data_IF_948218079666
#
_entry.id   IF_948218079666
#
_cell.length_a   1.000
_cell.length_b   1.000
_cell.length_c   1.000
_cell.angle_alpha   90.00
_cell.angle_beta   90.00
_cell.angle_gamma   90.00
#
_symmetry.space_group_name_H-M   'P 1'
#
loop_
_entity.id
_entity.type
_entity.pdbx_description
1 polymer ?
#
# COMPACT_ATOMS: atom_id res chain seq x y z
N UNK A 1 35.06 -36.13 25.48
CA UNK A 1 34.62 -34.89 24.41
C UNK A 1 35.66 -33.59 24.27
N UNK A 2 36.01 -33.81 22.85
CA UNK A 2 36.84 -32.97 22.51
C UNK A 2 36.77 -31.79 22.02
N UNK A 3 37.41 -30.88 23.06
CA UNK A 3 37.35 -29.25 23.25
C UNK A 3 37.90 -28.53 21.98
N UNK A 4 36.86 -27.89 21.23
CA UNK A 4 36.91 -27.39 20.35
C UNK A 4 38.16 -26.17 20.69
N UNK A 5 39.33 -26.14 20.15
CA UNK A 5 40.52 -25.35 20.11
C UNK A 5 40.03 -23.60 19.36
N UNK A 6 40.55 -23.38 20.18
CA UNK A 6 41.04 -21.81 19.64
C UNK A 6 40.71 -21.33 18.23
N UNK A 7 42.10 -22.00 17.86
CA UNK A 7 41.95 -22.01 16.17
C UNK A 7 40.69 -22.25 15.29
N UNK A 8 39.80 -23.36 16.03
CA UNK A 8 38.68 -23.61 15.05
C UNK A 8 37.47 -22.62 15.76
N UNK A 9 37.59 -22.10 16.58
CA UNK A 9 36.61 -20.98 17.04
C UNK A 9 36.77 -20.03 16.39
N UNK A 10 37.66 -19.81 16.35
CA UNK A 10 38.26 -17.78 15.41
C UNK A 10 38.05 -18.39 14.00
N UNK A 11 38.35 -19.40 13.69
CA UNK A 11 38.23 -19.38 11.75
C UNK A 11 36.41 -19.76 11.29
N UNK A 12 35.45 -19.81 12.98
CA UNK A 12 34.11 -20.43 12.46
C UNK A 12 33.62 -18.71 12.62
N UNK A 13 34.11 -17.87 13.45
CA UNK A 13 34.27 -16.60 13.65
C UNK A 13 34.16 -15.67 12.26
N UNK A 14 35.41 -15.64 12.07
CA UNK A 14 35.91 -15.17 10.49
C UNK A 14 34.91 -16.08 9.54
N UNK A 15 34.15 -16.77 9.36
CA UNK A 15 33.47 -17.56 8.05
C UNK A 15 32.15 -16.97 8.68
N UNK A 16 31.77 -16.99 9.92
CA UNK A 16 30.26 -16.18 10.14
C UNK A 16 30.43 -14.94 9.51
N UNK A 17 31.46 -13.88 9.79
CA UNK A 17 31.56 -12.52 9.40
C UNK A 17 31.86 -12.08 7.80
N UNK A 18 32.66 -13.67 7.20
CA UNK A 18 32.65 -13.28 5.49
C UNK A 18 31.08 -13.48 5.69
N UNK A 19 30.30 -13.94 5.95
CA UNK A 19 28.84 -14.42 5.45
C UNK A 19 28.20 -13.01 5.28
N UNK A 20 28.10 -12.50 6.30
CA UNK A 20 27.61 -11.03 6.94
C UNK A 20 28.28 -10.20 5.99
N UNK A 21 29.17 -9.79 5.50
CA UNK A 21 29.92 -9.35 4.20
C UNK A 21 29.64 -9.48 3.01
N UNK A 22 29.09 -10.71 2.99
CA UNK A 22 28.71 -11.04 1.27
C UNK A 22 27.27 -10.78 1.29
N UNK A 23 26.12 -10.38 2.64
CA UNK A 23 25.15 -10.11 2.19
C UNK A 23 24.79 -8.55 2.48
N UNK A 24 26.01 -8.15 2.76
CA UNK A 24 25.98 -6.67 2.66
C UNK A 24 26.09 -5.86 0.94
N UNK A 25 26.32 -6.80 0.44
CA UNK A 25 26.45 -6.33 -1.38
C UNK A 25 25.00 -6.83 -1.94
N UNK A 26 24.05 -6.91 -1.00
CA UNK A 26 22.83 -7.76 -1.48
C UNK A 26 21.26 -6.75 -1.39
N UNK A 27 21.91 -5.03 -1.21
CA UNK A 27 20.75 -4.28 -0.95
C UNK A 27 20.15 -4.08 -1.98
N UNK A 28 20.37 -4.51 -3.64
CA UNK A 28 19.13 -4.72 -4.72
C UNK A 28 18.97 -5.57 -4.63
N UNK A 29 18.88 -6.54 -3.81
CA UNK A 29 18.32 -8.23 -3.53
C UNK A 29 17.10 -7.86 -2.69
N UNK A 30 16.10 -6.91 -2.32
CA UNK A 30 15.09 -6.84 -1.39
C UNK A 30 14.51 -6.12 -2.35
N UNK A 31 14.93 -5.21 -3.73
CA UNK A 31 13.95 -4.24 -4.60
C UNK A 31 12.49 -5.03 -4.42
N UNK A 32 11.38 -4.87 -4.22
CA UNK A 32 10.75 -5.15 -4.55
C UNK A 32 10.25 -5.41 -6.10
N UNK A 33 10.54 -6.45 -6.68
CA UNK A 33 10.12 -6.97 -8.06
C UNK A 33 9.11 -6.05 -8.37
N UNK A 34 9.89 -5.17 -9.87
CA UNK A 34 8.50 -3.78 -10.54
C UNK A 34 7.09 -4.63 -10.56
N UNK A 35 6.31 -4.58 -10.45
CA UNK A 35 5.15 -5.45 -11.01
C UNK A 35 4.79 -5.22 -12.57
N UNK A 36 4.45 -6.02 -13.28
CA UNK A 36 4.31 -6.43 -14.44
C UNK A 36 2.79 -5.16 -15.14
N UNK A 37 3.40 -4.25 -15.63
CA UNK A 37 2.82 -2.85 -16.38
C UNK A 37 2.83 -1.81 -15.77
N UNK A 38 3.80 -1.59 -14.80
CA UNK A 38 4.17 -0.59 -13.83
C UNK A 38 5.54 0.28 -14.71
N UNK A 39 5.50 1.16 -14.70
CA UNK A 39 4.39 2.34 -14.48
C UNK A 39 3.91 2.73 -15.56
N UNK A 40 3.61 2.08 -16.59
CA UNK A 40 2.96 2.31 -18.06
C UNK A 40 1.74 1.34 -18.02
N UNK A 41 0.75 0.92 -17.35
CA UNK A 41 -0.39 0.44 -17.05
C UNK A 41 -1.48 1.57 -17.93
N UNK A 42 -2.86 0.78 -17.95
CA UNK A 42 -4.08 1.49 -17.94
C UNK A 42 -4.13 2.80 -17.25
N UNK A 43 -4.67 3.69 -17.56
CA UNK A 43 -4.99 4.94 -16.43
C UNK A 43 -6.30 5.54 -16.80
N UNK A 44 -6.95 6.59 -15.77
CA UNK A 44 -7.31 7.57 -16.36
C UNK A 44 -7.56 8.95 -16.07
N UNK A 45 -7.26 9.67 -16.73
CA UNK A 45 -7.38 11.34 -16.36
C UNK A 45 -8.42 12.08 -16.04
N UNK A 46 -8.64 12.47 -15.14
CA UNK A 46 -9.98 13.48 -14.61
C UNK A 46 -9.88 14.69 -14.43
N UNK A 47 -10.66 15.24 -15.58
CA UNK A 47 -10.95 17.20 -15.38
C UNK A 47 -11.84 17.43 -14.58
N UNK A 48 -11.98 17.79 -13.50
CA UNK A 48 -12.65 17.89 -12.33
C UNK A 48 -13.35 19.32 -12.71
N UNK A 49 -13.10 19.94 -13.76
CA UNK A 49 -13.55 21.60 -14.08
C UNK A 49 -14.51 21.38 -14.86
N UNK A 50 -14.75 19.92 -15.96
CA UNK A 50 -15.87 19.41 -16.44
C UNK A 50 -17.07 19.11 -15.64
N UNK A 51 -16.88 18.32 -14.62
CA UNK A 51 -17.68 17.72 -13.44
C UNK A 51 -18.62 18.75 -13.22
N UNK A 52 -19.81 18.03 -13.54
CA UNK A 52 -21.81 18.61 -13.49
C UNK A 52 -22.17 18.13 -12.00
N UNK A 53 -21.47 17.21 -11.90
CA UNK A 53 -22.11 16.10 -10.25
C UNK A 53 -23.24 15.29 -10.49
N UNK A 54 -23.61 15.03 -11.98
CA UNK A 54 -25.34 14.22 -12.48
C UNK A 54 -24.79 12.87 -11.95
N UNK A 55 -23.85 12.10 -11.17
CA UNK A 55 -23.73 10.96 -10.33
C UNK A 55 -23.91 9.67 -11.61
N UNK A 56 -24.03 9.45 -12.93
CA UNK A 56 -24.27 8.36 -13.90
C UNK A 56 -22.89 7.76 -13.92
N UNK A 57 -21.91 7.94 -13.37
CA UNK A 57 -20.30 7.32 -12.97
C UNK A 57 -20.88 6.52 -12.29
N UNK A 58 -21.74 6.84 -10.85
CA UNK A 58 -22.05 5.85 -10.00
C UNK A 58 -23.09 5.21 -10.36
N UNK A 59 -24.41 5.52 -10.63
CA UNK A 59 -25.55 4.40 -11.32
C UNK A 59 -24.58 2.98 -12.61
N UNK A 60 -23.89 3.60 -13.01
CA UNK A 60 -23.01 2.99 -13.72
C UNK A 60 -22.08 1.59 -13.38
N UNK A 61 -21.24 2.14 -12.34
CA UNK A 61 -20.57 1.12 -11.54
C UNK A 61 -21.34 0.66 -10.66
N UNK A 62 -22.85 1.00 -10.18
CA UNK A 62 -23.24 0.53 -9.54
C UNK A 62 -23.92 -1.13 -10.20
N UNK A 63 -24.71 -0.76 -11.45
CA UNK A 63 -25.05 -1.75 -11.83
C UNK A 63 -23.76 -2.84 -13.21
N UNK A 64 -22.69 -2.02 -13.73
CA UNK A 64 -21.63 -2.88 -14.07
C UNK A 64 -21.65 -4.30 -12.63
N UNK A 65 -20.86 -3.68 -11.39
CA UNK A 65 -20.61 -4.33 -10.35
C UNK A 65 -21.71 -5.16 -9.71
N UNK A 66 -22.70 -5.27 -10.47
CA UNK A 66 -24.26 -5.51 -9.34
C UNK A 66 -24.55 -5.31 -7.92
N UNK A 67 -24.24 -3.81 -7.62
CA UNK A 67 -24.24 -3.80 -6.35
C UNK A 67 -25.82 -3.60 -5.67
N UNK A 68 -25.93 -3.45 -4.41
CA UNK A 68 -27.33 -3.45 -4.17
C UNK A 68 -27.94 -1.83 -4.51
N UNK A 69 -29.36 -2.10 -4.27
CA UNK A 69 -29.62 -0.86 -4.93
C UNK A 69 -29.05 1.16 -3.97
N UNK A 70 -28.92 1.69 -4.04
CA UNK A 70 -28.75 2.77 -3.51
C UNK A 70 -29.76 3.25 -2.29
N UNK A 71 -29.62 3.45 -0.96
CA UNK A 71 -31.06 4.26 0.09
C UNK A 71 -31.39 5.73 -0.69
N UNK A 72 -31.00 6.18 -2.01
CA UNK A 72 -31.36 7.37 -2.53
C UNK A 72 -30.62 7.24 -3.68
N UNK A 73 -31.82 7.70 -4.83
CA UNK A 73 -31.71 7.57 -6.00
C UNK A 73 -30.47 8.34 -6.49
N UNK A 74 -29.57 8.08 -7.83
CA UNK A 74 -29.05 9.05 -8.55
C UNK A 74 -29.09 10.01 -8.80
N UNK A 75 -30.60 10.02 -9.51
CA UNK A 75 -31.01 11.67 -9.79
C UNK A 75 -31.32 12.45 -8.67
N UNK A 76 -31.33 12.22 -7.15
CA UNK A 76 -31.54 12.72 -6.23
C UNK A 76 -29.86 13.50 -5.70
N UNK A 77 -30.39 14.98 -5.54
CA UNK A 77 -28.80 16.12 -5.62
C UNK A 77 -29.25 15.93 -4.10
N UNK A 78 -30.22 15.68 -3.09
CA UNK A 78 -29.60 16.45 -1.71
C UNK A 78 -28.39 15.53 -0.72
N UNK A 79 -28.11 14.30 -1.87
CA UNK A 79 -27.04 13.49 -1.29
C UNK A 79 -25.43 14.31 -1.08
N UNK A 80 -25.64 15.73 -1.96
CA UNK A 80 -24.31 16.46 -2.04
C UNK A 80 -24.73 17.12 -0.61
N UNK A 81 -25.94 17.63 0.20
CA UNK A 81 -25.99 18.17 1.38
C UNK A 81 -25.58 17.17 2.58
N UNK A 82 -25.52 16.10 2.75
CA UNK A 82 -25.08 15.63 3.60
C UNK A 82 -23.93 15.39 3.99
N UNK A 83 -23.35 15.52 5.49
CA UNK A 83 -22.58 15.45 6.19
C UNK A 83 -22.41 14.08 6.93
N UNK A 84 -21.94 13.43 6.28
CA UNK A 84 -21.69 11.79 7.37
C UNK A 84 -21.42 11.37 8.61
N UNK A 85 -20.46 12.58 9.15
CA UNK A 85 -20.20 12.95 10.77
C UNK A 85 -20.20 13.96 11.04
N UNK A 86 -20.25 14.10 12.74
CA UNK A 86 -19.69 15.75 13.00
C UNK A 86 -19.31 16.32 12.30
N UNK A 87 -18.01 16.30 11.97
CA UNK A 87 -16.55 16.81 11.27
C UNK A 87 -16.81 17.47 10.64
N UNK A 88 -17.96 17.23 9.43
CA UNK A 88 -18.07 17.35 7.76
C UNK A 88 -17.90 16.86 6.76
N UNK A 89 -16.97 15.64 7.28
CA UNK A 89 -16.84 14.39 6.25
C UNK A 89 -17.93 14.39 5.04
N UNK A 90 -17.61 14.72 3.90
CA UNK A 90 -18.17 13.81 2.70
C UNK A 90 -17.95 12.18 2.62
N UNK A 91 -19.21 12.35 1.79
CA UNK A 91 -19.24 10.39 1.17
C UNK A 91 -18.12 10.05 1.22
N UNK A 92 -17.92 8.80 1.44
CA UNK A 92 -16.78 7.92 1.04
C UNK A 92 -17.61 7.09 0.32
N UNK A 93 -16.56 5.85 -0.24
CA UNK A 93 -16.59 4.50 -0.66
C UNK A 93 -17.03 3.40 0.39
N UNK A 94 -17.89 2.43 -0.01
CA UNK A 94 -18.53 1.79 1.33
C UNK A 94 -18.52 -0.09 0.21
N UNK A 95 -19.01 -0.81 1.31
CA UNK A 95 -19.01 -2.06 0.17
C UNK A 95 -20.32 -2.29 -0.44
N UNK A 96 -20.99 -1.43 -0.83
CA UNK A 96 -22.37 -1.11 -1.34
C UNK A 96 -22.23 -0.19 -2.64
N UNK A 97 -21.22 0.56 -2.91
CA UNK A 97 -20.75 1.60 -3.18
C UNK A 97 -18.88 2.06 -3.60
N UNK A 98 -19.01 1.74 -4.82
CA UNK A 98 -17.02 1.34 -5.00
C UNK A 98 -17.23 3.05 -5.59
N UNK A 99 -17.57 3.53 -6.00
CA UNK A 99 -17.60 5.01 -6.45
C UNK A 99 -18.42 6.50 -6.01
N UNK A 100 -18.44 7.20 -5.10
CA UNK A 100 -19.18 8.29 -5.18
C UNK A 100 -18.65 9.41 -5.74
N UNK A 101 -19.76 10.75 -5.69
CA UNK A 101 -19.44 12.05 -6.43
C UNK A 101 -19.81 12.52 -5.38
N UNK A 102 -18.94 13.79 -4.77
CA UNK A 102 -19.12 14.59 -3.65
C UNK A 102 -18.91 16.24 -4.47
N UNK A 103 -19.55 17.18 -4.27
CA UNK A 103 -19.70 18.53 -3.99
C UNK A 103 -18.36 19.17 -2.89
N UNK A 104 -17.62 20.19 -3.90
CA UNK A 104 -16.65 20.85 -2.43
C UNK A 104 -17.13 22.59 -3.26
N UNK A 105 -17.08 23.71 -2.37
CA UNK A 105 -16.91 24.84 -2.80
C UNK A 105 -15.54 25.49 -2.43
N UNK A 106 -14.74 25.24 -3.44
CA UNK A 106 -13.01 26.21 -3.23
C UNK A 106 -13.68 27.39 -2.66
N UNK A 107 -12.96 28.28 -2.35
CA UNK A 107 -12.51 29.73 -1.85
C UNK A 107 -12.13 30.10 -3.30
N UNK A 108 -12.91 31.55 -3.99
CA UNK A 108 -12.68 31.81 -5.02
C UNK A 108 -12.92 31.24 -6.31
N UNK A 109 -13.84 30.20 -6.52
CA UNK A 109 -14.73 29.53 -7.57
C UNK A 109 -16.00 30.08 -6.95
N UNK A 110 -16.81 30.12 -8.63
CA UNK A 110 -18.15 30.82 -8.73
C UNK A 110 -19.04 29.59 -8.74
N UNK A 111 -18.16 28.23 -9.09
CA UNK A 111 -19.46 27.40 -9.61
C UNK A 111 -18.73 26.39 -8.96
N UNK A 112 -19.45 25.32 -7.61
CA UNK A 112 -18.90 24.46 -6.89
C UNK A 112 -18.15 23.28 -8.14
N UNK A 113 -17.13 22.73 -7.19
CA UNK A 113 -16.12 21.58 -8.37
C UNK A 113 -16.46 20.15 -7.41
N UNK A 114 -17.30 19.35 -8.17
CA UNK A 114 -17.47 17.85 -7.97
C UNK A 114 -16.44 17.21 -8.11
N UNK A 115 -16.32 16.38 -7.46
CA UNK A 115 -14.71 14.95 -7.19
C UNK A 115 -15.72 13.75 -6.97
N UNK A 116 -15.14 12.58 -8.21
CA UNK A 116 -15.52 11.56 -8.11
C UNK A 116 -14.58 10.94 -7.33
N UNK A 117 -14.60 10.46 -6.12
CA UNK A 117 -13.97 9.28 -5.50
C UNK A 117 -13.79 7.82 -5.73
N UNK A 118 -13.00 6.74 -5.94
CA UNK A 118 -12.68 5.43 -6.21
C UNK A 118 -11.40 5.04 -5.34
N UNK A 119 -11.20 3.52 -5.82
CA UNK A 119 -9.62 3.14 -6.03
C UNK A 119 -9.03 3.49 -6.91
N UNK A 120 -7.97 4.13 -6.13
CA UNK A 120 -6.67 5.09 -7.46
C UNK A 120 -6.17 3.92 -7.89
N UNK A 121 -6.19 2.76 -7.81
CA UNK A 121 -5.50 1.48 -8.34
C UNK A 121 -4.00 1.77 -8.59
N UNK A 122 -2.90 2.26 -7.27
CA UNK A 122 -1.79 2.58 -7.10
C UNK A 122 -0.89 2.00 -8.08
N UNK A 123 0.11 2.21 -8.15
CA UNK A 123 1.56 1.70 -9.26
C UNK A 123 1.99 0.71 -7.89
N UNK A 124 2.48 1.01 -7.03
CA UNK A 124 2.90 -0.08 -6.36
C UNK A 124 1.77 0.29 -4.88
N UNK A 125 0.61 -0.88 -4.68
CA UNK A 125 -0.38 -0.84 -3.75
C UNK A 125 -0.14 -0.94 -2.43
N UNK A 126 -0.05 -0.68 -2.02
CA UNK A 126 0.24 -0.68 -0.19
C UNK A 126 -0.78 -1.86 0.36
N UNK A 127 -2.10 -1.98 -0.13
CA UNK A 127 -2.52 -2.72 0.17
C UNK A 127 -2.63 -4.33 0.15
N UNK A 128 -2.02 -4.19 -1.46
CA UNK A 128 -1.24 -6.22 -1.85
C UNK A 128 -0.08 -6.28 -0.79
N UNK A 129 0.80 -5.15 -0.17
CA UNK A 129 2.38 -5.31 0.02
C UNK A 129 1.61 -5.79 1.69
N UNK A 130 0.23 -5.45 2.75
CA UNK A 130 0.12 -5.37 3.29
C UNK A 130 -1.09 -6.70 3.77
N UNK A 131 -0.96 -6.96 2.64
CA UNK A 131 -1.50 -8.66 2.57
C UNK A 131 -0.88 -9.57 3.14
N UNK A 132 -1.17 -10.52 4.24
CA UNK A 132 -0.13 -11.09 4.28
C UNK A 132 -0.74 -12.43 3.76
N UNK A 133 -1.82 -12.64 3.47
CA UNK A 133 -3.12 -13.98 2.20
C UNK A 133 -2.30 -13.97 1.25
N UNK A 134 -2.08 -12.49 0.86
CA UNK A 134 -2.13 -12.37 -0.76
C UNK A 134 -3.25 -11.97 -1.57
N UNK A 135 -4.38 -11.61 -0.81
CA UNK A 135 -5.48 -11.44 -1.58
C UNK A 135 -5.52 -10.11 -2.02
N UNK A 136 -4.62 -9.34 -2.76
CA UNK A 136 -4.90 -8.68 -3.54
C UNK A 136 -3.48 -9.03 -5.07
N UNK A 137 -3.87 -8.79 -6.07
CA UNK A 137 -3.49 -8.55 -7.21
C UNK A 137 -3.15 -6.98 -8.14
N UNK A 138 -2.19 -7.03 -8.62
CA UNK A 138 -2.06 -5.97 -9.49
C UNK A 138 -1.78 -6.65 -11.01
N UNK A 139 -2.78 -6.11 -11.76
CA UNK A 139 -3.04 -6.76 -12.90
C UNK A 139 -1.71 -6.24 -13.85
N UNK A 140 -1.24 -6.48 -14.98
CA UNK A 140 -0.62 -5.86 -16.16
C UNK A 140 -1.27 -4.83 -16.66
N UNK A 141 -2.50 -4.89 -16.72
CA UNK A 141 -3.28 -3.29 -17.58
C UNK A 141 -3.82 -2.35 -16.05
N UNK A 142 -2.94 -2.46 -15.19
CA UNK A 142 -3.28 -1.45 -14.01
C UNK A 142 -4.37 -1.81 -12.77
N UNK A 143 -5.03 -2.90 -13.16
CA UNK A 143 -6.31 -2.98 -12.18
C UNK A 143 -5.35 -3.51 -10.82
N UNK A 144 -5.81 -3.29 -9.64
CA UNK A 144 -5.46 -3.49 -8.02
C UNK A 144 -6.79 -4.80 -8.08
N UNK A 145 -6.69 -6.08 -8.12
CA UNK A 145 -7.97 -6.54 -7.98
C UNK A 145 -7.90 -7.28 -6.91
N UNK A 146 -9.11 -8.03 -6.17
CA UNK A 146 -9.25 -8.20 -4.86
C UNK A 146 -10.12 -9.86 -5.21
N UNK A 147 -9.59 -10.96 -4.52
CA UNK A 147 -9.93 -12.22 -3.84
C UNK A 147 -10.33 -12.35 -2.80
N UNK A 148 -11.73 -12.72 -2.73
CA UNK A 148 -12.55 -12.60 -1.57
C UNK A 148 -12.48 -14.33 -0.87
N UNK A 149 -12.31 -15.04 -1.65
CA UNK A 149 -12.24 -16.73 -1.11
C UNK A 149 -10.95 -17.14 -0.43
N UNK A 150 -9.42 -16.41 -0.33
CA UNK A 150 -8.90 -16.11 0.34
C UNK A 150 -8.27 -14.97 1.42
N UNK A 151 -9.45 -14.43 1.47
CA UNK A 151 -9.54 -13.10 2.45
C UNK A 151 -9.46 -13.93 4.05
N UNK A 152 -8.59 -13.16 4.53
CA UNK A 152 -9.54 -13.82 6.30
C UNK A 152 -9.68 -12.46 7.14
N UNK A 153 -10.32 -11.22 6.63
CA UNK A 153 -10.59 -9.95 7.03
C UNK A 153 -9.97 -9.12 7.96
N UNK A 154 -8.79 -9.74 8.14
CA UNK A 154 -7.80 -8.85 9.03
C UNK A 154 -7.34 -7.30 8.74
N UNK A 155 -8.41 -6.43 7.93
CA UNK A 155 -8.18 -5.18 7.67
C UNK A 155 -7.14 -4.49 7.19
N UNK A 156 -5.81 -5.23 7.04
CA UNK A 156 -4.81 -4.64 6.88
C UNK A 156 -4.49 -3.80 6.12
N UNK A 157 -5.30 -4.41 5.13
CA UNK A 157 -5.33 -3.67 3.72
C UNK A 157 -6.32 -2.20 3.95
N UNK A 158 -6.97 -2.00 4.51
CA UNK A 158 -7.73 -0.51 5.20
C UNK A 158 -6.60 0.21 5.66
N UNK A 159 -5.86 -0.17 6.89
CA UNK A 159 -5.33 0.76 7.24
C UNK A 159 -4.07 1.05 6.66
N UNK A 160 -3.89 0.45 5.86
CA UNK A 160 -2.49 0.70 5.20
C UNK A 160 -2.50 1.37 3.52
N UNK A 161 -4.09 1.65 2.95
CA UNK A 161 -4.52 2.13 2.40
C UNK A 161 -4.40 4.24 2.51
N UNK A 162 -3.54 4.49 2.18
CA UNK A 162 -3.43 6.27 2.50
C UNK A 162 -4.91 6.60 1.75
N UNK A 163 -5.55 6.51 0.70
CA UNK A 163 -6.70 7.15 0.11
C UNK A 163 -8.38 6.24 0.80
N UNK A 164 -7.84 5.88 2.28
CA UNK A 164 -8.92 4.85 2.60
C UNK A 164 -10.30 4.08 1.52
N UNK A 165 -9.79 2.97 0.61
CA UNK A 165 -11.00 3.32 -0.52
C UNK A 165 -11.57 1.82 0.05
N UNK A 166 -10.41 0.69 0.48
CA UNK A 166 -10.98 -0.90 0.73
C UNK A 166 -11.97 -0.34 2.06
N UNK A 167 -13.34 -0.87 1.84
CA UNK A 167 -14.45 -0.60 2.94
C UNK A 167 -14.58 -2.51 3.17
N UNK A 168 -15.02 -2.58 4.79
CA UNK A 168 -15.09 -3.76 5.17
C UNK A 168 -16.65 -3.98 5.44
N UNK A 169 -17.20 -5.28 4.67
CA UNK A 169 -18.61 -5.65 4.80
C UNK A 169 -18.89 -6.44 5.90
N UNK A 170 -19.22 -5.37 7.31
CA UNK A 170 -19.99 -5.35 8.43
C UNK A 170 -21.70 -6.27 8.73
N UNK A 171 -22.23 -6.95 7.51
CA UNK A 171 -23.34 -7.40 7.29
C UNK A 171 -23.03 -8.66 7.24
N UNK A 172 -22.11 -9.10 7.72
CA UNK A 172 -21.88 -10.86 7.71
C UNK A 172 -21.02 -10.70 8.84
N UNK A 173 -21.36 -11.69 9.62
CA UNK A 173 -20.42 -12.09 10.55
C UNK A 173 -19.42 -13.27 10.73
N UNK A 174 -19.73 -13.71 9.79
CA UNK A 174 -19.00 -15.23 9.53
C UNK A 174 -18.33 -15.66 7.79
N UNK A 175 -18.70 -14.39 7.46
CA UNK A 175 -17.74 -14.30 5.40
C UNK A 175 -17.18 -12.71 5.36
N UNK A 176 -16.42 -12.82 6.33
CA UNK A 176 -15.61 -11.26 6.30
C UNK A 176 -15.22 -10.93 4.87
N UNK A 177 -15.60 -9.65 4.05
CA UNK A 177 -15.31 -9.45 3.07
C UNK A 177 -14.37 -7.64 2.84
N UNK A 178 -13.64 -7.71 2.34
CA UNK A 178 -13.35 -6.48 1.97
C UNK A 178 -13.42 -6.24 0.54
N UNK A 179 -14.35 -4.70 0.18
CA UNK A 179 -14.79 -3.98 -0.89
C UNK A 179 -14.34 -3.19 -1.11
N UNK A 180 -14.04 -2.60 -2.79
CA UNK A 180 -13.35 -1.72 -3.20
C UNK A 180 -13.72 -1.66 -4.71
N UNK A 181 -13.18 -0.87 -5.57
CA UNK A 181 -13.20 -0.73 -6.84
C UNK A 181 -12.07 -1.60 -7.08
N UNK A 182 -12.73 -2.21 -8.74
CA UNK A 182 -11.85 -3.05 -9.19
C UNK A 182 -11.49 -3.16 -10.64
N UNK A 183 -11.71 -1.52 -10.82
CA UNK A 183 -10.95 -1.11 -12.24
C UNK A 183 -12.07 -1.37 -13.57
N UNK A 184 -13.47 -2.31 -13.17
CA UNK A 184 -14.14 -3.28 -13.97
C UNK A 184 -13.04 -4.35 -14.74
N UNK A 185 -12.43 -4.69 -13.69
CA UNK A 185 -11.06 -5.86 -14.91
C UNK A 185 -11.99 -6.80 -15.73
N UNK A 186 -12.63 -7.69 -15.01
CA UNK A 186 -13.36 -8.76 -15.46
C UNK A 186 -14.30 -9.17 -16.39
N UNK A 187 -15.17 -7.38 -16.37
CA UNK A 187 -15.99 -7.30 -17.80
C UNK A 187 -15.40 -6.33 -18.45
N UNK A 188 -14.85 -5.53 -18.57
CA UNK A 188 -14.40 -4.54 -19.01
C UNK A 188 -12.78 -4.30 -19.32
N UNK A 189 -12.12 -4.41 -18.31
CA UNK A 189 -10.67 -3.60 -18.76
C UNK A 189 -9.60 -4.32 -19.28
N UNK A 190 -9.74 -6.11 -19.32
CA UNK A 190 -8.88 -7.24 -19.62
C UNK A 190 -9.14 -7.65 -21.28
N UNK A 191 -10.47 -6.87 -21.58
CA UNK A 191 -10.89 -6.42 -23.22
C UNK A 191 -10.42 -5.49 -23.76
N UNK A 192 -10.00 -4.65 -23.44
CA UNK A 192 -9.10 -3.21 -23.51
C UNK A 192 -10.34 -2.40 -23.48
N UNK A 193 -11.53 -2.35 -22.92
CA UNK A 193 -12.59 -1.44 -22.86
C UNK A 193 -12.34 -0.27 -21.69
N UNK A 194 -13.05 0.92 -21.82
CA UNK A 194 -12.77 1.54 -20.78
C UNK A 194 -13.59 1.06 -19.49
N UNK A 195 -13.24 1.41 -18.37
CA UNK A 195 -14.48 1.55 -17.04
C UNK A 195 -15.55 2.16 -17.62
N UNK A 196 -16.99 0.97 -16.84
CA UNK A 196 -18.18 1.66 -17.70
C UNK A 196 -18.27 3.07 -16.59
N UNK A 197 -17.69 3.43 -15.30
CA UNK A 197 -17.64 4.73 -15.19
C UNK A 197 -17.27 6.13 -16.10
N UNK A 198 -16.68 5.72 -16.86
CA UNK A 198 -15.54 6.86 -17.68
C UNK A 198 -16.94 6.25 -19.07
N UNK A 199 -17.22 5.26 -19.73
CA UNK A 199 -17.93 5.28 -20.75
C UNK A 199 -19.21 6.11 -21.25
N UNK A 200 -20.36 5.97 -19.73
CA UNK A 200 -21.20 6.49 -19.16
C UNK A 200 -20.90 8.05 -19.47
N UNK A 201 -19.99 8.84 -19.30
CA UNK A 201 -19.61 10.61 -18.43
C UNK A 201 -20.10 11.29 -19.81
N UNK A 202 -21.35 11.83 -19.52
CA UNK A 202 -21.96 12.46 -20.52
C UNK A 202 -20.99 14.25 -20.83
N UNK A 203 -20.19 14.85 -20.21
CA UNK A 203 -19.35 15.66 -19.86
C UNK A 203 -17.76 14.74 -20.23
N UNK A 204 -17.51 13.91 -20.90
CA UNK A 204 -15.99 13.09 -21.19
C UNK A 204 -15.24 13.80 -20.21
N UNK A 205 -15.35 14.34 -18.82
CA UNK A 205 -14.49 14.53 -17.69
C UNK A 205 -13.56 13.24 -17.73
N UNK A 206 -13.38 11.85 -18.03
CA UNK A 206 -12.60 11.01 -17.41
C UNK A 206 -12.06 10.85 -19.40
N UNK A 207 -10.75 10.56 -19.37
CA UNK A 207 -9.97 9.87 -20.65
C UNK A 207 -9.06 9.09 -20.14
N UNK A 208 -9.66 7.58 -20.78
CA UNK A 208 -9.18 6.53 -20.48
C UNK A 208 -7.94 5.82 -21.65
N UNK A 209 -6.89 5.64 -21.37
CA UNK A 209 -5.64 5.25 -21.88
C UNK A 209 -4.59 4.74 -21.56
N UNK A 210 -3.28 4.92 -22.00
CA UNK A 210 -2.29 4.26 -21.20
C UNK A 210 -1.65 5.48 -20.34
N UNK A 211 -1.51 4.97 -19.28
CA UNK A 211 -1.12 6.21 -18.28
C UNK A 211 0.11 6.95 -18.87
N UNK A 212 1.35 6.63 -19.19
CA UNK A 212 2.16 7.68 -19.49
C UNK A 212 1.83 8.88 -20.50
N UNK A 213 1.13 8.06 -21.53
CA UNK A 213 0.06 9.25 -22.19
C UNK A 213 -0.66 10.38 -21.95
N UNK A 214 -1.46 9.81 -20.79
CA UNK A 214 -2.15 10.52 -20.39
C UNK A 214 -1.31 11.67 -19.47
N UNK A 215 -0.81 10.90 -18.68
CA UNK A 215 0.35 12.35 -18.38
C UNK A 215 0.49 13.08 -18.90
N UNK A 216 1.53 13.13 -20.58
CA UNK A 216 1.70 13.77 -21.15
C UNK A 216 0.55 14.96 -21.58
N UNK A 217 -0.76 14.62 -22.23
CA UNK A 217 -1.93 15.23 -22.55
C UNK A 217 -2.23 15.95 -21.09
N UNK A 218 -2.01 15.51 -19.97
CA UNK A 218 -2.20 16.96 -19.04
C UNK A 218 -1.63 17.60 -18.47
N UNK A 219 -0.04 17.52 -18.60
CA UNK A 219 0.84 18.52 -18.90
C UNK A 219 0.56 19.62 -20.05
N UNK A 220 0.20 18.84 -21.42
CA UNK A 220 -0.64 20.03 -22.08
C UNK A 220 -1.30 20.48 -22.14
N UNK A 221 -2.60 19.84 -21.38
CA UNK A 221 -3.59 21.19 -20.74
C UNK A 221 -3.62 21.92 -19.81
N UNK A 222 -2.51 21.68 -18.74
CA UNK A 222 -1.90 22.67 -17.66
C UNK A 222 -1.63 23.85 -18.73
N UNK A 223 -0.56 23.42 -19.19
CA UNK A 223 0.07 24.34 -19.81
C UNK A 223 -0.46 25.48 -20.49
N UNK A 224 -1.30 24.71 -21.53
CA UNK A 224 -2.33 25.17 -22.57
C UNK A 224 -3.44 25.86 -21.67
N UNK A 225 -3.75 26.27 -20.36
CA UNK A 225 -4.56 26.71 -19.90
C UNK A 225 -4.58 26.75 -18.11
N UNK A 226 -3.34 27.97 -18.01
CA UNK A 226 -2.66 27.92 -16.54
C UNK A 226 -3.79 28.74 -15.53
N UNK A 227 -4.76 29.26 -15.93
CA UNK A 227 -6.19 30.00 -15.74
C UNK A 227 -6.95 29.07 -15.29
N UNK A 228 -6.89 27.67 -16.03
CA UNK A 228 -7.57 26.81 -15.74
C UNK A 228 -7.35 25.77 -14.54
N UNK A 229 -5.88 25.45 -14.54
CA UNK A 229 -6.23 24.26 -13.62
C UNK A 229 -4.72 24.74 -12.73
N UNK A 230 -4.53 23.82 -11.16
CA UNK A 230 -3.54 23.64 -10.85
C UNK A 230 -2.05 23.61 -11.33
N UNK A 231 -1.27 24.39 -11.20
CA UNK A 231 0.37 23.28 -11.98
C UNK A 231 0.52 22.54 -11.10
N UNK A 232 -0.25 21.53 -11.35
CA UNK A 232 0.05 19.94 -10.23
C UNK A 232 -1.07 19.00 -10.99
N UNK A 233 -0.14 17.58 -11.48
CA UNK A 233 -1.17 16.65 -11.97
C UNK A 233 -1.34 15.50 -10.57
N UNK A 234 -2.40 15.62 -10.00
CA UNK A 234 -2.68 14.79 -8.55
C UNK A 234 -2.61 13.12 -9.33
N UNK A 235 -1.89 12.45 -8.42
CA UNK A 235 -1.45 10.97 -9.16
C UNK A 235 -0.89 10.35 -9.82
N UNK A 236 -0.02 11.53 -10.38
CA UNK A 236 1.13 11.08 -10.95
C UNK A 236 2.42 10.92 -9.90
N UNK A 237 2.78 11.46 -9.14
CA UNK A 237 3.79 10.89 -8.45
C UNK A 237 3.05 10.49 -6.86
N UNK A 238 2.04 10.58 -6.59
CA UNK A 238 1.88 10.31 -4.91
C UNK A 238 1.78 8.98 -4.46
N UNK A 239 2.55 8.58 -3.56
CA UNK A 239 2.79 7.52 -2.96
C UNK A 239 2.98 6.29 -4.23
N UNK A 240 4.30 7.30 -5.59
CA UNK A 240 4.66 5.96 -6.36
C UNK A 240 4.02 6.14 -7.50
N UNK A 241 2.79 7.24 -7.29
CA UNK A 241 2.24 6.93 -8.62
C UNK A 241 0.66 6.28 -8.48
N UNK A 242 -0.62 6.68 -9.43
CA UNK A 242 -1.83 6.43 -9.14
C UNK A 242 -2.21 6.04 -10.92
N UNK A 243 -2.95 4.73 -10.98
CA UNK A 243 -3.54 4.92 -12.51
C UNK A 243 -4.69 5.99 -12.53
N UNK A 244 -5.53 6.24 -11.22
CA UNK A 244 -6.08 7.49 -11.16
C UNK A 244 -5.86 9.12 -11.20
N UNK A 245 -5.74 9.53 -12.30
CA UNK A 245 -5.07 11.26 -12.24
C UNK A 245 -6.01 11.97 -12.43
N UNK A 246 -5.45 13.33 -11.70
CA UNK A 246 -6.69 14.73 -11.51
C UNK A 246 -6.12 15.82 -11.62
N UNK A 247 -7.03 16.35 -13.12
CA UNK A 247 -6.85 17.94 -12.93
C UNK A 247 -7.69 18.95 -11.91
N UNK A 248 -7.27 19.74 -11.34
CA UNK A 248 -8.27 20.80 -10.81
C UNK A 248 -8.06 21.94 -11.13
N UNK A 249 -8.93 23.02 -10.99
CA UNK A 249 -9.30 24.28 -11.06
C UNK A 249 -9.22 25.20 -9.93
N UNK A 250 -9.42 24.64 -8.60
CA UNK A 250 -8.52 24.82 -7.30
C UNK A 250 -7.77 24.18 -6.45
N UNK A 251 -7.26 24.46 -5.85
CA UNK A 251 -6.43 23.63 -5.17
C UNK A 251 -7.14 22.79 -4.56
N UNK A 252 -5.90 21.46 -4.29
CA UNK A 252 -6.58 19.53 -4.52
C UNK A 252 -7.04 19.66 -2.43
N UNK A 253 -6.30 20.58 -1.90
CA UNK A 253 -6.71 20.07 -0.54
C UNK A 253 -8.53 20.81 -0.27
N UNK A 254 -8.82 21.62 -0.70
CA UNK A 254 -10.39 22.54 -0.70
C UNK A 254 -10.80 21.07 -1.30
N UNK A 255 -10.81 20.60 -2.56
CA UNK A 255 -11.51 19.72 -3.27
C UNK A 255 -11.29 18.14 -2.51
N UNK A 256 -10.89 18.13 -1.22
CA UNK A 256 -10.55 17.06 -0.30
C UNK A 256 -9.55 16.02 -1.17
N UNK A 257 -8.59 16.40 -1.66
CA UNK A 257 -7.34 15.16 -1.57
C UNK A 257 -6.60 15.54 -0.71
N UNK A 258 -5.87 14.79 0.39
CA UNK A 258 -4.83 14.77 0.83
C UNK A 258 -3.58 14.94 -0.20
N UNK A 259 -3.01 16.08 0.52
CA UNK A 259 -1.72 16.52 -0.05
C UNK A 259 -0.35 16.34 0.76
N UNK A 260 -0.19 15.63 1.69
CA UNK A 260 0.43 15.23 2.60
C UNK A 260 1.46 14.09 2.35
N UNK A 261 0.69 13.42 0.98
CA UNK A 261 1.25 12.04 0.96
C UNK A 261 2.78 12.43 0.14
N UNK A 262 3.51 11.89 0.69
CA UNK A 262 4.60 11.43 0.29
C UNK A 262 4.87 10.85 -1.69
N UNK A 263 5.36 11.37 -2.35
CA UNK A 263 6.00 10.60 -3.95
C UNK A 263 6.37 9.27 -4.24
N UNK A 264 6.77 8.97 -3.02
CA UNK A 264 7.53 7.55 -2.94
C UNK A 264 6.50 6.40 -2.91
N UNK A 265 6.41 5.57 -2.65
CA UNK A 265 5.78 4.23 -2.34
C UNK A 265 5.26 3.86 -1.38
N UNK A 266 4.37 3.78 -0.12
CA UNK A 266 4.68 3.43 1.24
C UNK A 266 5.06 2.03 2.02
N UNK A 267 5.60 1.57 0.86
CA UNK A 267 6.45 0.35 1.44
C UNK A 267 7.98 0.77 1.20
N UNK A 268 8.01 1.76 0.54
CA UNK A 268 9.99 2.13 0.66
C UNK A 268 10.12 2.93 2.11
N UNK A 269 9.31 3.25 3.06
CA UNK A 269 9.05 3.79 4.52
C UNK A 269 9.53 2.71 5.32
N UNK A 270 8.94 1.08 5.14
CA UNK A 270 9.32 -0.10 5.94
C UNK A 270 10.17 -1.03 5.34
N UNK A 271 10.96 -0.49 4.00
CA UNK A 271 11.95 -1.69 3.24
C UNK A 271 13.06 -1.32 4.34
N UNK A 272 13.71 -0.39 4.81
CA UNK A 272 14.84 -0.31 5.28
C UNK A 272 14.67 -1.47 6.58
N UNK A 273 13.62 -0.84 7.72
CA UNK A 273 13.49 -1.78 9.14
C UNK A 273 13.17 -3.60 8.32
N UNK A 274 12.67 -3.39 7.41
CA UNK A 274 12.42 -4.91 6.90
C UNK A 274 13.94 -5.60 6.86
N UNK A 275 14.81 -4.56 5.99
CA UNK A 275 15.91 -5.23 5.69
C UNK A 275 17.17 -5.46 6.79
N UNK A 276 16.65 -4.94 7.87
CA UNK A 276 17.40 -5.21 9.49
C UNK A 276 16.70 -6.68 9.77
N UNK A 277 15.90 -6.91 9.59
CA UNK A 277 15.29 -8.26 10.26
C UNK A 277 16.30 -9.19 10.23
N UNK A 278 16.34 -9.65 9.05
CA UNK A 278 17.35 -11.09 9.03
C UNK A 278 18.36 -10.60 9.65
N UNK A 279 19.53 -9.61 9.60
CA UNK A 279 20.14 -9.11 10.41
C UNK A 279 19.95 -9.76 11.56
N UNK A 280 19.08 -9.11 12.47
CA UNK A 280 18.60 -8.98 13.64
C UNK A 280 18.83 -10.91 14.29
N UNK A 281 17.83 -11.54 13.23
CA UNK A 281 17.60 -13.12 13.42
C UNK A 281 19.20 -13.65 13.24
N UNK A 282 19.94 -13.15 12.63
CA UNK A 282 21.38 -13.98 12.42
C UNK A 282 22.51 -13.34 13.69
N UNK A 283 22.25 -12.47 14.12
CA UNK A 283 23.16 -12.09 14.97
C UNK A 283 22.70 -12.34 16.53
N UNK A 284 21.52 -11.67 17.11
CA UNK A 284 21.24 -12.72 18.35
C UNK A 284 21.47 -14.24 18.50
N UNK A 285 20.49 -14.88 17.81
CA UNK A 285 21.16 -16.13 18.49
C UNK A 285 22.83 -16.78 18.27
N UNK A 286 23.24 -16.14 17.07
CA UNK A 286 24.89 -16.03 17.40
C UNK A 286 25.50 -15.64 18.85
N UNK A 287 25.32 -14.76 19.11
CA UNK A 287 25.42 -14.20 20.77
C UNK A 287 25.01 -15.14 21.83
N UNK A 288 23.74 -15.09 22.10
CA UNK A 288 22.97 -15.97 22.58
C UNK A 288 23.34 -17.57 22.73
N UNK A 289 23.90 -17.56 21.63
CA UNK A 289 24.98 -19.55 21.42
C UNK A 289 26.52 -19.17 22.12
N UNK A 290 27.11 -17.97 21.83
CA UNK A 290 28.03 -17.71 22.54
C UNK A 290 28.05 -17.27 23.96
N UNK A 291 27.56 -16.59 24.82
CA UNK A 291 27.27 -16.20 25.62
C UNK A 291 26.66 -17.76 26.57
N UNK A 292 26.13 -18.26 26.23
CA UNK A 292 25.38 -20.28 26.71
C UNK A 292 26.84 -20.48 26.80
N UNK A 293 27.89 -21.08 25.45
CA UNK A 293 29.11 -21.40 25.50
C UNK A 293 30.29 -20.68 26.43
N UNK A 294 30.06 -19.56 27.03
CA UNK A 294 31.18 -18.93 27.74
C UNK A 294 30.05 -19.19 28.84
N UNK A 295 29.41 -19.36 29.57
CA UNK A 295 28.67 -19.90 30.57
C UNK A 295 29.03 -21.11 31.11
N UNK A 296 28.65 -22.17 30.18
CA UNK A 296 28.85 -23.73 30.51
C UNK A 296 30.41 -24.24 30.60
N UNK A 297 31.30 -23.41 29.99
CA UNK A 297 32.51 -23.28 29.96
C UNK A 297 33.02 -22.70 31.34
N UNK A 298 32.77 -21.60 31.38
CA UNK A 298 32.63 -21.27 33.49
C UNK A 298 32.77 -22.36 34.27
N UNK A 299 31.18 -22.63 34.60
CA UNK A 299 30.99 -23.76 34.91
C UNK A 299 32.02 -25.30 35.22
N UNK A 300 32.06 -25.99 34.14
CA UNK A 300 32.94 -26.89 34.05
C UNK A 300 34.41 -26.38 34.41
N UNK A 301 34.84 -25.61 34.07
CA UNK A 301 36.03 -25.07 35.28
C UNK A 301 36.10 -25.00 36.46
N UNK A 302 34.87 -24.28 37.34
CA UNK A 302 34.48 -24.10 38.43
C UNK A 302 34.09 -25.31 38.97
N UNK A 303 33.79 -26.69 38.41
CA UNK A 303 33.80 -28.03 38.93
C UNK A 303 34.75 -28.81 39.02
N UNK A 304 36.01 -28.77 37.75
CA UNK A 304 36.94 -29.21 38.02
C UNK A 304 38.12 -28.63 38.78
N UNK A 305 37.96 -27.25 39.25
CA UNK A 305 38.57 -26.88 40.42
C UNK A 305 38.46 -27.55 41.64
N UNK A 306 37.32 -27.83 41.92
CA UNK A 306 37.53 -28.59 43.02
C UNK A 306 37.94 -30.03 43.76
N UNK A 307 38.07 -30.89 42.33
CA UNK A 307 38.71 -32.07 42.17
C UNK A 307 40.30 -32.33 42.47
N UNK A 308 41.14 -31.33 42.83
CA UNK A 308 42.55 -31.55 43.26
C UNK A 308 42.36 -32.12 44.62
N UNK A 309 43.30 -33.39 44.70
CA UNK A 309 42.63 -34.34 46.08
C UNK A 309 44.46 -33.34 46.72
N UNK A 310 43.93 -33.03 47.51
CA UNK A 310 44.98 -31.96 48.53
C UNK A 310 46.00 -32.97 48.97
N UNK A 311 47.27 -32.96 48.80
CA UNK A 311 48.59 -33.68 49.03
C UNK A 311 48.26 -33.62 50.68
N UNK A 312 47.93 -34.54 50.99
CA UNK A 312 48.69 -35.16 52.62
C UNK A 312 50.36 -35.23 53.08
N UNK A 313 50.77 -34.06 53.59
CA UNK A 313 51.72 -34.28 54.07
C UNK A 313 51.59 -35.03 55.16
N UNK A 314 52.21 -36.55 54.97
CA UNK A 314 53.17 -37.28 56.41
C UNK A 314 54.16 -36.73 56.80
N UNK A 315 53.71 -36.31 58.01
CA UNK A 315 55.09 -36.16 58.52
C UNK A 315 55.35 -37.29 59.21
N UNK A 316 56.48 -37.28 58.83
CA UNK A 316 57.53 -38.79 59.75
C UNK A 316 58.24 -38.33 60.54
N UNK A 317 57.95 -38.41 62.10
CA UNK A 317 58.44 -38.19 62.98
C UNK A 317 59.31 -39.57 63.54
N UNK A 318 60.68 -39.42 63.78
CA UNK A 318 61.65 -40.20 64.33
C UNK A 318 61.02 -41.64 64.07
#
# INVERSE_FOLDING_TARGET
MSGISRRKFLTCTLIGAGVTALSLKTTDAFASPKLEGYPDSMGVLVDLGRCIGCRSCEAACNREQKLPEPAQSFDDKSVFDQTFHSNGQKRRTDEKAYTVVNRYEPAGQEKPVYRKSQCNHCNEPACLTSCFVNAYTKTKEGAVIYNPKICVGCRNCMIACPFNMPAYSYSSAFNPVVKKCIFCYDTRLKNGLPPACVDICPQEVMTFGHRKGLIEIAHERIKANPERYIDHLYGEDEVGGTSWMYLAPAPFEEVGFDTTMNNEPIISNVKDFLGTVPMVLAIWPALFTGFHLLATRKQDIEHHGDDHPAHKEEDKKS
#
